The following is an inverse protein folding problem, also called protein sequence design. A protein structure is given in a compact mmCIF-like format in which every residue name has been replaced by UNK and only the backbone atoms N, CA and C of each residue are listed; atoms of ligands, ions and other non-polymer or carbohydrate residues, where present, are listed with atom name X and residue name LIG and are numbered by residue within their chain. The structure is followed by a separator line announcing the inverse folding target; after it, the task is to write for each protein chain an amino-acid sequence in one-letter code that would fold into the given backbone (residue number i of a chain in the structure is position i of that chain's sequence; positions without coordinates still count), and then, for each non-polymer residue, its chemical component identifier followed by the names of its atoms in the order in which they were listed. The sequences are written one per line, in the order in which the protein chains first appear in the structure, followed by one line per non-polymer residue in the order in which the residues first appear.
data_IF_237687850245
#
_entry.id   IF_237687850245
#
_cell.length_a   1.000
_cell.length_b   1.000
_cell.length_c   1.000
_cell.angle_alpha   90.00
_cell.angle_beta   90.00
_cell.angle_gamma   90.00
#
_symmetry.space_group_name_H-M   'P 1'
#
loop_
_entity.id
_entity.type
_entity.pdbx_description
1 polymer ?
#
# COMPACT_ATOMS: atom_id res chain seq x y z
N UNK A 1 11.95 -27.21 -10.94
CA UNK A 1 11.38 -27.64 -9.51
C UNK A 1 9.78 -27.57 -9.54
N UNK A 2 9.41 -28.99 -9.51
CA UNK A 2 7.87 -29.30 -9.49
C UNK A 2 7.43 -28.73 -8.26
N UNK A 3 6.50 -28.31 -8.76
CA UNK A 3 5.61 -27.57 -7.49
C UNK A 3 4.80 -28.72 -6.81
N UNK A 4 4.83 -29.44 -5.65
CA UNK A 4 3.96 -30.27 -4.89
C UNK A 4 2.50 -29.55 -4.85
N UNK A 5 1.69 -30.03 -5.53
CA UNK A 5 0.38 -29.35 -5.66
C UNK A 5 -0.06 -30.06 -4.47
N UNK A 6 -0.74 -28.81 -3.40
CA UNK A 6 -1.43 -29.13 -2.11
C UNK A 6 -2.67 -29.32 -2.29
N UNK A 7 -3.24 -30.35 -2.53
CA UNK A 7 -4.88 -30.53 -2.78
C UNK A 7 -5.68 -29.44 -1.57
N UNK A 8 -5.04 -29.17 -0.03
CA UNK A 8 -5.46 -28.44 0.92
C UNK A 8 -5.43 -26.98 0.70
N UNK A 9 -4.89 -26.46 -0.48
CA UNK A 9 -4.74 -25.16 -0.56
C UNK A 9 -6.10 -24.87 -1.58
N UNK A 10 -6.54 -25.80 -2.19
CA UNK A 10 -8.14 -25.00 -2.71
C UNK A 10 -9.01 -25.21 -1.81
N UNK A 11 -9.28 -25.55 -1.13
CA UNK A 11 -10.16 -25.56 0.01
C UNK A 11 -10.24 -24.46 0.87
N UNK A 12 -8.88 -24.16 1.36
CA UNK A 12 -8.58 -22.97 2.17
C UNK A 12 -9.31 -21.82 1.12
N UNK A 13 -8.92 -21.54 0.18
CA UNK A 13 -9.13 -20.35 -1.32
C UNK A 13 -10.53 -20.41 -1.68
N UNK A 14 -11.02 -21.09 -1.23
CA UNK A 14 -12.76 -21.30 -1.45
C UNK A 14 -13.39 -20.92 -0.65
N UNK A 15 -12.72 -21.56 0.74
CA UNK A 15 -13.79 -21.22 2.30
C UNK A 15 -13.00 -19.15 2.41
N UNK A 16 -12.02 -18.77 1.79
CA UNK A 16 -11.74 -17.27 1.51
C UNK A 16 -13.21 -16.83 0.92
N UNK A 17 -13.06 -17.38 -0.40
CA UNK A 17 -14.24 -16.61 -1.19
C UNK A 17 -15.34 -16.57 -0.79
N UNK A 18 -15.77 -17.37 -0.02
CA UNK A 18 -17.41 -17.84 0.02
C UNK A 18 -17.53 -16.99 1.61
N UNK A 19 -16.20 -16.86 2.37
CA UNK A 19 -16.56 -15.58 3.39
C UNK A 19 -16.82 -14.24 2.92
N UNK A 20 -16.18 -13.57 2.02
CA UNK A 20 -16.10 -12.07 1.47
C UNK A 20 -17.51 -12.05 0.70
N UNK A 21 -17.90 -13.02 0.08
CA UNK A 21 -19.38 -12.78 -1.11
C UNK A 21 -20.24 -12.78 0.69
N UNK A 22 -20.34 -12.85 1.42
CA UNK A 22 -21.55 -12.82 2.59
C UNK A 22 -21.01 -11.81 3.21
N UNK A 23 -19.88 -11.21 3.19
CA UNK A 23 -19.67 -10.36 4.49
C UNK A 23 -20.16 -8.63 3.76
N UNK A 24 -19.48 -8.77 2.38
CA UNK A 24 -19.64 -7.18 1.46
C UNK A 24 -21.08 -7.06 1.63
N UNK A 25 -22.04 -7.90 1.03
CA UNK A 25 -23.56 -7.13 1.28
C UNK A 25 -24.22 -6.78 2.43
N UNK A 26 -23.93 -7.49 3.72
CA UNK A 26 -23.79 -6.81 4.91
C UNK A 26 -23.45 -5.55 5.26
N UNK A 27 -22.34 -5.26 4.99
CA UNK A 27 -21.30 -4.16 5.28
C UNK A 27 -21.96 -3.02 4.60
N UNK A 28 -22.61 -3.23 3.60
CA UNK A 28 -23.39 -2.14 2.27
C UNK A 28 -24.50 -1.94 2.70
N UNK A 29 -25.32 -2.88 3.23
CA UNK A 29 -26.86 -2.80 3.83
C UNK A 29 -27.09 -1.90 5.06
N UNK A 30 -25.99 -1.98 6.07
CA UNK A 30 -25.97 -1.45 7.64
C UNK A 30 -25.12 0.25 7.14
N UNK A 31 -24.75 0.40 6.15
CA UNK A 31 -24.39 1.85 6.09
C UNK A 31 -25.75 2.51 5.70
N UNK A 32 -26.15 3.21 6.97
CA UNK A 32 -27.24 4.33 6.95
C UNK A 32 -26.62 5.56 7.46
N UNK A 33 -26.71 6.27 6.67
CA UNK A 33 -25.89 7.82 6.96
C UNK A 33 -26.77 8.31 8.00
N UNK A 34 -25.84 8.81 8.45
CA UNK A 34 -25.75 9.84 9.90
C UNK A 34 -25.15 11.36 9.92
N UNK A 35 -25.89 12.02 9.76
CA UNK A 35 -25.66 13.64 9.78
C UNK A 35 -25.41 14.26 11.10
N UNK A 36 -24.41 14.73 11.41
CA UNK A 36 -23.71 15.15 12.47
C UNK A 36 -22.83 16.34 12.13
N UNK A 37 -23.12 17.44 12.74
CA UNK A 37 -22.37 19.02 12.40
C UNK A 37 -20.78 18.68 12.34
N UNK A 38 -20.24 19.39 11.13
CA UNK A 38 -18.80 19.84 11.34
C UNK A 38 -18.19 20.58 12.04
N UNK A 39 -17.34 19.88 12.86
CA UNK A 39 -16.30 20.93 13.53
C UNK A 39 -15.15 21.23 12.45
N UNK A 40 -14.43 21.87 12.83
CA UNK A 40 -13.55 22.63 11.72
C UNK A 40 -12.02 22.14 11.54
N UNK A 41 -12.00 21.11 12.50
CA UNK A 41 -10.57 20.17 12.34
C UNK A 41 -10.95 18.64 10.97
N UNK A 42 -12.01 18.39 10.97
CA UNK A 42 -12.69 17.46 10.17
C UNK A 42 -12.43 17.76 8.70
N UNK A 43 -12.59 18.91 8.24
CA UNK A 43 -12.40 19.66 6.52
C UNK A 43 -11.17 19.55 6.57
N UNK A 44 -9.77 19.11 6.93
CA UNK A 44 -8.43 18.87 6.79
C UNK A 44 -8.15 17.27 6.30
N UNK A 45 -8.87 16.25 6.56
CA UNK A 45 -9.03 15.09 6.73
C UNK A 45 -9.78 14.65 5.71
N UNK A 46 -11.01 15.28 4.93
CA UNK A 46 -11.72 15.33 4.25
C UNK A 46 -11.41 15.33 2.77
N UNK A 47 -10.22 16.35 2.62
CA UNK A 47 -9.76 16.76 1.71
C UNK A 47 -8.76 15.65 0.75
N UNK A 48 -8.34 14.79 1.75
CA UNK A 48 -7.52 13.40 1.12
C UNK A 48 -8.51 12.61 0.87
N UNK A 49 -9.07 12.22 1.02
CA UNK A 49 -10.45 11.46 1.03
C UNK A 49 -12.05 11.99 0.00
N UNK A 50 -11.71 12.48 -1.04
CA UNK A 50 -12.55 12.78 -1.93
C UNK A 50 -12.17 12.24 -3.16
N UNK A 51 -12.91 10.98 -2.70
CA UNK A 51 -13.12 9.77 -4.19
C UNK A 51 -13.55 10.64 -5.37
N UNK A 52 -12.29 10.76 -6.31
CA UNK A 52 -12.98 11.60 -7.68
C UNK A 52 -14.05 11.09 -8.07
N UNK A 53 -15.65 11.57 -7.86
CA UNK A 53 -16.28 11.06 -8.60
C UNK A 53 -16.31 10.85 -9.74
N UNK A 54 -16.33 9.30 -10.27
CA UNK A 54 -15.76 9.29 -12.41
C UNK A 54 -16.99 10.26 -12.30
N UNK A 55 -16.64 11.47 -13.40
CA UNK A 55 -17.85 11.71 -14.28
C UNK A 55 -17.54 11.48 -15.93
N UNK A 56 -18.59 11.18 -16.76
CA UNK A 56 -18.17 11.10 -17.90
C UNK A 56 -17.09 10.78 -18.65
N UNK A 57 -16.40 12.52 -18.28
CA UNK A 57 -15.02 12.94 -18.76
C UNK A 57 -14.10 12.68 -18.30
N UNK A 58 -14.20 11.57 -17.60
CA UNK A 58 -13.41 11.34 -16.71
C UNK A 58 -12.54 9.85 -16.61
N UNK A 59 -12.90 8.93 -17.91
CA UNK A 59 -12.68 8.14 -18.65
C UNK A 59 -11.95 8.47 -20.29
N UNK A 60 -12.16 9.77 -20.36
CA UNK A 60 -11.89 10.64 -21.81
C UNK A 60 -10.44 10.27 -21.61
N UNK A 61 -9.83 8.93 -23.03
CA UNK A 61 -8.56 9.85 -22.97
C UNK A 61 -7.51 10.13 -22.88
N UNK A 62 -6.91 10.68 -21.89
CA UNK A 62 -5.58 11.65 -21.50
C UNK A 62 -5.00 11.49 -22.88
N UNK A 63 -4.51 12.92 -23.62
CA UNK A 63 -3.37 13.34 -24.73
C UNK A 63 -2.17 12.94 -24.37
N UNK A 64 -1.47 11.78 -25.17
CA UNK A 64 -0.41 11.11 -24.99
C UNK A 64 0.60 12.51 -24.44
N UNK A 65 1.56 12.04 -23.46
CA UNK A 65 2.42 12.86 -22.65
C UNK A 65 3.53 13.38 -23.81
N UNK A 66 3.37 14.97 -23.76
CA UNK A 66 4.86 15.51 -24.81
C UNK A 66 6.02 15.73 -24.13
N UNK A 67 7.01 15.34 -24.32
CA UNK A 67 8.34 15.39 -24.10
C UNK A 67 8.96 16.08 -24.24
N UNK A 68 8.42 17.11 -25.41
CA UNK A 68 9.58 18.34 -26.35
C UNK A 68 9.20 19.51 -25.76
N UNK A 69 7.94 19.60 -24.92
CA UNK A 69 6.88 20.68 -24.83
C UNK A 69 7.24 20.85 -23.34
N UNK A 70 6.85 19.79 -22.60
CA UNK A 70 7.09 19.28 -20.93
C UNK A 70 7.60 18.81 -20.35
N UNK A 71 8.22 19.73 -19.60
CA UNK A 71 9.50 19.19 -18.34
C UNK A 71 8.86 18.45 -17.72
N UNK A 72 9.42 16.62 -16.72
CA UNK A 72 8.94 16.49 -15.79
C UNK A 72 10.39 16.64 -14.77
N UNK A 73 9.21 17.43 -13.71
CA UNK A 73 9.52 17.43 -12.17
C UNK A 73 8.98 15.99 -11.65
N UNK A 74 9.93 15.19 -10.80
CA UNK A 74 9.48 14.14 -10.58
C UNK A 74 10.47 13.61 -9.00
N UNK A 75 10.16 12.96 -8.32
CA UNK A 75 10.20 12.59 -6.81
C UNK A 75 10.66 11.10 -7.44
N UNK A 76 11.71 10.50 -6.82
CA UNK A 76 11.75 9.00 -6.73
C UNK A 76 11.05 8.01 -5.69
N UNK A 77 10.40 7.21 -5.58
CA UNK A 77 9.76 6.59 -5.10
C UNK A 77 10.78 4.94 -4.59
N UNK A 78 11.88 5.61 -3.67
CA UNK A 78 12.92 4.80 -3.71
C UNK A 78 12.78 4.43 -2.15
N UNK A 79 13.43 3.20 -1.95
CA UNK A 79 13.00 2.11 -0.67
C UNK A 79 11.55 1.91 -0.56
N UNK A 80 10.91 1.63 -1.24
CA UNK A 80 9.31 1.47 -1.56
C UNK A 80 9.12 -0.22 -2.10
N UNK A 81 9.48 -0.34 -3.09
CA UNK A 81 9.87 -1.50 -3.37
C UNK A 81 10.96 -2.59 -3.87
N UNK A 82 12.19 -1.83 -3.38
CA UNK A 82 13.14 -2.43 -3.24
C UNK A 82 14.31 -1.75 -2.21
N UNK A 83 14.72 -2.29 -1.31
CA UNK A 83 14.89 -2.09 0.27
C UNK A 83 16.36 -1.51 -0.07
N UNK A 84 16.89 -0.43 0.65
CA UNK A 84 17.72 0.28 0.25
C UNK A 84 18.26 0.65 1.64
N UNK A 85 19.29 -0.15 2.29
CA UNK A 85 19.74 0.01 4.26
C UNK A 85 19.23 1.70 4.11
N UNK A 86 20.59 2.81 3.55
CA UNK A 86 20.57 4.10 4.08
C UNK A 86 19.85 4.80 3.70
N UNK A 87 18.77 4.43 3.46
CA UNK A 87 16.97 4.98 3.17
C UNK A 87 16.54 5.00 4.73
N UNK A 88 16.71 3.86 5.28
CA UNK A 88 15.98 3.49 6.74
C UNK A 88 16.72 2.51 7.75
N UNK A 89 17.76 2.88 8.05
CA UNK A 89 19.13 2.00 8.72
C UNK A 89 18.62 1.40 9.73
N UNK A 90 18.13 2.47 10.72
CA UNK A 90 17.27 1.95 11.84
C UNK A 90 16.48 0.14 11.67
N UNK A 91 15.62 0.43 10.57
CA UNK A 91 14.52 -0.07 11.01
C UNK A 91 15.02 -1.54 10.50
N UNK A 92 15.91 -1.11 9.03
CA UNK A 92 16.67 -2.68 8.17
C UNK A 92 17.26 -3.06 9.07
N UNK A 93 18.70 -2.58 10.21
CA UNK A 93 19.03 -3.06 10.90
C UNK A 93 18.41 -3.96 11.98
N UNK A 94 17.48 -3.29 12.46
CA UNK A 94 16.36 -4.09 13.30
C UNK A 94 15.94 -5.61 13.21
N UNK A 95 15.57 -5.37 11.99
CA UNK A 95 14.65 -6.41 11.53
C UNK A 95 15.86 -7.82 10.55
N UNK A 96 16.95 -7.26 9.54
CA UNK A 96 18.27 -8.06 9.40
C UNK A 96 19.43 -7.87 10.00
N UNK A 97 19.50 -7.11 10.76
CA UNK A 97 20.88 -7.53 11.94
C UNK A 97 21.81 -6.74 11.11
N UNK A 98 22.84 -6.30 12.10
CA UNK A 98 24.18 -5.24 11.50
C UNK A 98 24.79 -5.67 10.12
N UNK A 99 24.89 -6.85 10.09
CA UNK A 99 25.95 -8.02 9.02
C UNK A 99 24.59 -8.09 7.76
N UNK A 100 23.24 -7.47 7.80
CA UNK A 100 22.82 -7.58 6.62
C UNK A 100 23.15 -5.68 5.72
N UNK A 101 23.54 -6.27 4.19
CA UNK A 101 23.38 -4.76 3.38
C UNK A 101 22.78 -4.98 2.25
N UNK A 102 21.96 -5.82 1.92
CA UNK A 102 20.98 -5.40 0.57
C UNK A 102 19.33 -6.18 0.96
N UNK A 103 19.02 -6.51 0.28
CA UNK A 103 17.17 -6.94 -0.05
C UNK A 103 17.93 -8.21 -0.18
N UNK A 104 18.52 -8.95 -0.62
CA UNK A 104 19.38 -9.97 -0.27
C UNK A 104 19.12 -11.01 0.98
N UNK A 105 20.05 -10.20 1.70
CA UNK A 105 20.43 -10.52 2.90
C UNK A 105 19.25 -10.40 3.68
N UNK A 106 18.63 -9.41 3.75
CA UNK A 106 17.64 -9.10 4.35
C UNK A 106 16.47 -10.30 4.62
N UNK A 107 16.00 -10.88 3.06
CA UNK A 107 15.22 -11.87 2.97
C UNK A 107 15.71 -12.87 3.30
N UNK A 108 17.07 -13.16 3.30
CA UNK A 108 17.83 -14.81 3.79
C UNK A 108 17.81 -14.42 5.84
N UNK A 109 18.03 -13.37 6.20
CA UNK A 109 17.94 -13.00 7.74
C UNK A 109 16.03 -13.09 7.97
N UNK A 110 15.55 -12.87 7.27
CA UNK A 110 13.76 -12.83 8.01
C UNK A 110 13.06 -14.01 7.34
N UNK A 111 13.58 -15.07 6.69
CA UNK A 111 13.55 -16.42 6.22
C UNK A 111 11.71 -16.13 5.81
N UNK A 112 10.79 -16.75 5.88
CA UNK A 112 9.86 -17.69 5.74
C UNK A 112 8.64 -16.18 6.30
N UNK A 113 9.24 -15.46 7.00
CA UNK A 113 8.56 -14.11 7.29
C UNK A 113 8.95 -12.78 7.05
N UNK A 114 9.85 -12.85 5.78
CA UNK A 114 10.37 -11.66 4.56
C UNK A 114 8.78 -11.00 4.34
N UNK A 115 8.41 -11.80 3.42
CA UNK A 115 6.94 -11.39 3.15
C UNK A 115 5.59 -10.17 3.93
N UNK A 116 5.61 -10.90 5.09
CA UNK A 116 4.59 -10.29 6.50
C UNK A 116 5.77 -9.00 6.80
N UNK A 117 7.19 -8.99 6.68
CA UNK A 117 7.76 -7.99 7.48
C UNK A 117 8.48 -6.74 6.21
N UNK A 118 8.07 -7.25 5.08
CA UNK A 118 7.80 -5.79 4.10
C UNK A 118 6.69 -5.32 3.68
N UNK A 119 5.41 -6.41 3.77
CA UNK A 119 4.15 -5.46 4.04
C UNK A 119 4.14 -4.60 5.16
N UNK A 120 4.29 -5.17 6.39
CA UNK A 120 4.54 -4.04 7.29
C UNK A 120 5.24 -2.93 7.24
N UNK A 121 6.54 -2.68 6.67
CA UNK A 121 7.53 -2.15 6.08
C UNK A 121 7.53 -1.41 5.47
N UNK A 122 6.21 -1.07 4.74
CA UNK A 122 5.45 -0.36 3.85
C UNK A 122 5.20 0.73 4.02
N UNK A 123 4.03 0.52 5.33
CA UNK A 123 3.04 1.04 5.99
C UNK A 123 3.94 2.09 7.13
N UNK A 124 5.37 1.47 7.53
CA UNK A 124 5.93 2.41 8.20
C UNK A 124 6.83 3.47 7.44
N UNK A 125 7.18 3.05 6.31
CA UNK A 125 7.68 4.26 5.28
C UNK A 125 6.44 5.94 5.28
N UNK A 126 5.08 5.16 4.75
CA UNK A 126 4.33 5.95 4.76
C UNK A 126 4.23 6.79 5.91
N UNK A 127 4.15 6.03 7.15
CA UNK A 127 3.85 6.52 8.14
C UNK A 127 4.92 8.00 8.54
N UNK A 128 6.22 7.95 8.30
CA UNK A 128 7.38 8.62 8.58
C UNK A 128 7.74 9.57 7.00
N UNK A 129 6.89 9.34 6.08
CA UNK A 129 7.09 10.20 4.68
C UNK A 129 5.89 11.78 5.45
N UNK A 130 4.90 10.73 5.46
CA UNK A 130 3.80 11.85 5.80
C UNK A 130 3.78 13.14 6.55
N UNK A 131 4.84 13.18 7.65
CA UNK A 131 4.95 14.39 8.33
C UNK A 131 5.79 15.59 7.54
N UNK A 132 6.38 14.82 6.19
CA UNK A 132 7.10 15.28 5.48
C UNK A 132 6.57 16.03 4.30
N UNK A 133 5.35 15.86 4.22
CA UNK A 133 4.74 16.36 3.31
C UNK A 133 3.47 17.29 3.30
N UNK A 134 3.25 17.52 5.06
CA UNK A 134 2.59 18.59 5.33
C UNK A 134 3.53 19.85 6.05
N UNK A 135 4.38 20.28 6.06
CA UNK A 135 4.94 20.88 6.47
C UNK A 135 5.40 21.91 5.57
#
# INVERSE_FOLDING_TARGET
MAMKRRPWAFIIIGSILAICAVVIPVAVVFTSKSESHPDPATKAASAASKAHKIGPNDLAPKPKWDFDVNKIVGINLGNWLVLERWMVEDWFVEKAGANSWDEWSFTIAQGDKAAQTLEVGALVLFSNLCPLLVS
#
